data_IF_551621177220
#
_entry.id   IF_551621177220
#
_cell.length_a   1.000
_cell.length_b   1.000
_cell.length_c   1.000
_cell.angle_alpha   90.00
_cell.angle_beta   90.00
_cell.angle_gamma   90.00
#
_symmetry.space_group_name_H-M   'P 1'
#
loop_
_entity.id
_entity.type
_entity.pdbx_description
1 polymer ?
#
# COMPACT_ATOMS: atom_id res chain seq x y z
N UNK A 1 -5.37 6.58 16.30
CA UNK A 1 -3.50 6.82 15.67
C UNK A 1 -3.60 5.62 14.60
N UNK A 2 -3.29 5.56 13.62
CA UNK A 2 -4.16 4.23 12.55
C UNK A 2 -2.48 4.01 12.39
N UNK A 3 -1.84 3.75 12.55
CA UNK A 3 -0.47 2.71 12.47
C UNK A 3 0.77 3.24 13.70
N UNK A 4 0.30 1.99 14.67
CA UNK A 4 1.72 2.48 16.07
C UNK A 4 2.77 1.72 15.83
N UNK A 5 3.44 1.39 15.06
CA UNK A 5 4.72 0.79 14.98
C UNK A 5 5.74 1.65 14.86
N UNK A 6 7.32 1.95 15.49
CA UNK A 6 7.91 2.50 15.03
C UNK A 6 8.93 1.78 14.20
N UNK A 7 9.08 3.06 13.00
CA UNK A 7 9.60 2.42 12.02
C UNK A 7 11.48 3.39 11.77
N UNK A 8 12.37 2.74 12.28
CA UNK A 8 13.80 3.64 11.97
C UNK A 8 15.02 3.20 11.24
N UNK A 9 14.61 2.19 10.46
CA UNK A 9 15.53 1.10 9.48
C UNK A 9 14.77 0.21 8.86
N UNK A 10 15.43 -0.11 8.01
CA UNK A 10 15.42 -1.73 7.64
C UNK A 10 14.87 -2.92 7.81
N UNK A 11 15.19 -3.23 9.26
CA UNK A 11 15.10 -3.88 10.02
C UNK A 11 13.60 -4.13 10.90
N UNK A 12 13.41 -2.91 11.05
CA UNK A 12 11.91 -2.08 11.76
C UNK A 12 11.00 -2.50 11.23
N UNK A 13 11.33 -2.13 9.57
CA UNK A 13 10.36 -2.30 8.71
C UNK A 13 10.39 -3.75 8.28
N UNK A 14 11.38 -4.45 8.20
CA UNK A 14 10.95 -6.38 7.91
C UNK A 14 10.21 -6.62 8.89
N UNK A 15 10.40 -6.17 10.14
CA UNK A 15 9.02 -6.88 10.84
C UNK A 15 7.65 -6.73 11.03
N UNK A 16 7.26 -5.47 10.12
CA UNK A 16 5.76 -5.31 9.93
C UNK A 16 5.51 -5.07 8.69
N UNK A 17 6.10 -5.15 7.69
CA UNK A 17 5.13 -4.64 6.29
C UNK A 17 4.57 -5.72 5.91
N UNK A 18 4.46 -7.03 6.44
CA UNK A 18 3.67 -8.08 5.95
C UNK A 18 2.37 -8.39 7.09
N UNK A 19 2.14 -7.73 7.90
CA UNK A 19 1.52 -7.98 9.29
C UNK A 19 0.41 -7.10 8.85
N UNK A 20 -1.10 -7.87 8.37
CA UNK A 20 -2.25 -7.73 8.28
C UNK A 20 -2.58 -7.16 9.95
N UNK A 21 -2.09 -7.39 11.15
CA UNK A 21 -3.23 -7.01 11.90
C UNK A 21 -2.40 -5.10 12.26
N UNK A 22 -1.01 -5.07 12.15
CA UNK A 22 -0.29 -4.02 12.44
C UNK A 22 -0.86 -2.79 11.03
N UNK A 23 -1.11 -3.01 10.51
CA UNK A 23 -2.43 -2.14 9.00
C UNK A 23 -3.49 -1.82 9.06
N UNK A 24 -3.86 -3.62 9.57
CA UNK A 24 -4.99 -2.86 9.72
C UNK A 24 -5.90 -1.55 10.25
N UNK A 25 -5.94 -1.03 11.00
CA UNK A 25 -6.79 -0.30 11.43
C UNK A 25 -6.26 1.09 10.17
N UNK A 26 -5.28 0.99 9.66
CA UNK A 26 -5.10 2.00 8.48
C UNK A 26 -5.54 1.48 7.35
N UNK A 27 -5.63 0.09 6.86
CA UNK A 27 -6.18 -0.09 5.76
C UNK A 27 -7.68 0.06 5.84
N UNK A 28 -8.02 -0.08 6.73
CA UNK A 28 -9.86 -0.17 7.08
C UNK A 28 -10.07 1.34 7.23
N UNK A 29 -9.20 2.64 7.50
CA UNK A 29 -9.24 4.22 7.35
C UNK A 29 -8.99 4.14 5.53
N UNK A 30 -8.15 3.89 5.01
CA UNK A 30 -7.90 3.73 3.56
C UNK A 30 -9.49 3.72 3.07
N UNK A 31 -10.10 2.32 3.49
CA UNK A 31 -10.95 1.46 2.38
C UNK A 31 -11.92 2.58 2.59
N UNK A 32 -12.69 3.24 3.94
CA UNK A 32 -13.89 3.89 4.19
C UNK A 32 -13.30 4.93 3.45
N UNK A 33 -12.34 5.77 3.17
CA UNK A 33 -12.08 7.36 2.14
C UNK A 33 -12.42 7.10 1.04
N UNK A 34 -12.09 5.59 0.09
CA UNK A 34 -12.59 5.30 -0.92
C UNK A 34 -13.63 4.55 -1.62
N UNK A 35 -14.53 4.59 0.31
CA UNK A 35 -15.85 4.00 -0.24
C UNK A 35 -15.83 2.48 -0.21
N UNK A 36 -14.56 1.60 -0.17
CA UNK A 36 -14.61 0.19 -0.51
C UNK A 36 -14.78 -0.71 0.74
N UNK A 37 -16.15 -1.42 0.07
CA UNK A 37 -16.15 -2.65 1.09
C UNK A 37 -15.38 -3.60 0.75
N UNK A 38 -14.94 -4.73 2.14
CA UNK A 38 -14.15 -5.68 2.27
C UNK A 38 -14.72 -6.44 2.91
N UNK A 39 -14.46 -8.08 2.52
CA UNK A 39 -14.56 -9.84 3.48
C UNK A 39 -13.60 -9.83 3.73
N UNK A 40 -12.36 -9.87 3.50
CA UNK A 40 -11.27 -10.46 3.34
C UNK A 40 -10.15 -9.97 2.99
N UNK A 41 -9.00 -9.87 3.80
CA UNK A 41 -7.68 -9.25 3.47
C UNK A 41 -6.92 -10.51 3.55
N UNK A 42 -5.75 -10.61 2.60
CA UNK A 42 -4.76 -11.93 2.41
C UNK A 42 -3.37 -11.04 2.05
N UNK A 43 -2.49 -11.59 2.47
CA UNK A 43 -1.08 -10.87 2.33
C UNK A 43 -0.95 -11.53 0.64
N UNK A 44 -0.04 -10.58 -0.08
CA UNK A 44 0.51 -10.54 -1.39
C UNK A 44 2.40 -11.35 -0.99
N UNK A 45 2.90 -11.62 -1.98
CA UNK A 45 4.19 -12.49 -2.03
C UNK A 45 4.53 -10.82 -1.74
N UNK A 46 5.56 -10.78 -0.54
CA UNK A 46 6.36 -10.20 0.20
C UNK A 46 7.76 -9.50 -1.21
N UNK A 47 7.55 -8.15 -0.91
CA UNK A 47 8.15 -7.35 -2.01
C UNK A 47 8.87 -6.12 -0.78
N UNK A 48 9.09 -4.90 -1.17
CA UNK A 48 9.84 -3.95 -0.14
C UNK A 48 8.61 -3.07 0.13
N UNK A 49 7.40 -2.96 -0.34
CA UNK A 49 6.50 -2.29 0.29
C UNK A 49 5.26 -3.22 1.04
N UNK A 50 4.65 -2.46 1.77
CA UNK A 50 3.08 -3.45 2.04
C UNK A 50 2.12 -3.39 1.76
N UNK A 51 2.17 -4.46 1.13
CA UNK A 51 1.07 -5.03 -0.18
C UNK A 51 -0.39 -6.29 0.48
N UNK A 52 -1.52 -5.91 0.21
CA UNK A 52 -2.64 -6.51 0.85
C UNK A 52 -3.59 -6.70 -0.21
N UNK A 53 -3.81 -8.30 -0.55
CA UNK A 53 -5.06 -7.97 -1.05
C UNK A 53 -6.17 -7.89 -0.47
N UNK A 54 -7.07 -7.26 -1.00
CA UNK A 54 -8.86 -7.11 -0.45
C UNK A 54 -9.33 -7.90 -1.20
N UNK A 55 -10.28 -8.46 -1.30
CA UNK A 55 -11.16 -9.19 -2.28
C UNK A 55 -10.83 -9.13 -3.36
N UNK A 56 -10.83 -7.69 -4.40
CA UNK A 56 -10.91 -7.83 -5.81
C UNK A 56 -9.76 -6.81 -6.10
N UNK A 57 -8.71 -5.90 -4.91
CA UNK A 57 -8.12 -4.95 -5.04
C UNK A 57 -6.99 -5.35 -4.35
N UNK A 58 -5.77 -4.29 -5.19
CA UNK A 58 -4.83 -4.56 -4.16
C UNK A 58 -4.44 -3.45 -3.73
N UNK A 59 -4.31 -3.28 -2.63
CA UNK A 59 -3.63 -2.01 -1.59
C UNK A 59 -2.08 -2.01 -1.29
N UNK A 60 -1.56 -1.41 -1.94
CA UNK A 60 -0.06 -0.81 -1.96
C UNK A 60 0.03 0.33 -0.82
N UNK A 61 0.96 0.17 0.15
CA UNK A 61 1.36 0.99 1.15
C UNK A 61 2.64 1.38 1.20
N UNK A 62 3.11 2.33 0.52
CA UNK A 62 4.74 2.84 0.42
C UNK A 62 5.45 2.84 1.93
N UNK A 63 6.70 2.02 1.48
CA UNK A 63 7.50 1.70 2.49
C UNK A 63 7.83 3.60 3.47
N UNK A 64 7.60 3.72 4.46
CA UNK A 64 8.64 5.43 4.57
C UNK A 64 9.91 5.37 4.69
N UNK A 65 10.36 6.94 4.28
CA UNK A 65 11.44 7.55 4.44
C UNK A 65 12.55 6.89 5.20
N UNK A 66 12.17 6.71 6.98
CA UNK A 66 12.98 6.02 7.87
C UNK A 66 13.15 4.90 7.78
N UNK A 67 12.24 4.45 6.56
CA UNK A 67 12.53 2.46 6.91
C UNK A 67 13.73 2.40 5.86
N UNK A 68 14.51 3.03 5.32
CA UNK A 68 15.65 3.04 4.60
C UNK A 68 15.86 2.86 3.13
N UNK A 69 14.28 2.10 3.33
CA UNK A 69 14.67 1.36 1.63
C UNK A 69 13.28 2.31 0.48
N UNK A 70 12.32 2.93 1.53
CA UNK A 70 11.41 3.48 0.73
C UNK A 70 11.91 5.49 0.54
N UNK A 71 11.01 5.38 -0.60
CA UNK A 71 11.10 7.19 -0.99
C UNK A 71 9.66 7.49 -1.54
N UNK A 72 9.62 8.61 -1.60
CA UNK A 72 8.16 9.64 -2.19
C UNK A 72 8.43 9.63 -3.91
N UNK A 73 9.33 9.30 -4.22
CA UNK A 73 9.78 8.81 -5.43
C UNK A 73 9.05 7.94 -6.14
N UNK A 74 9.41 6.62 -5.42
CA UNK A 74 8.71 5.40 -5.46
C UNK A 74 7.14 5.46 -5.64
N UNK A 75 6.58 5.93 -5.11
CA UNK A 75 5.10 6.15 -4.79
C UNK A 75 4.80 7.06 -6.20
N UNK A 76 5.18 7.94 -6.35
CA UNK A 76 4.99 9.03 -7.64
C UNK A 76 4.98 8.13 -8.81
N UNK A 77 6.77 7.77 -8.97
CA UNK A 77 6.29 6.94 -10.54
C UNK A 77 5.93 5.66 -10.66
N UNK A 78 5.66 5.03 -9.75
CA UNK A 78 4.46 3.99 -9.54
C UNK A 78 3.14 4.45 -9.89
N UNK A 79 2.47 5.77 -9.52
CA UNK A 79 1.31 6.09 -9.68
C UNK A 79 1.44 6.69 -10.82
N UNK A 80 2.45 7.43 -11.58
CA UNK A 80 2.53 8.04 -12.89
C UNK A 80 2.50 6.75 -13.98
N UNK A 81 3.15 6.10 -13.57
CA UNK A 81 3.23 4.93 -14.61
C UNK A 81 1.98 3.74 -15.19
N UNK A 82 1.08 3.62 -14.13
CA UNK A 82 -0.32 3.12 -13.77
C UNK A 82 -1.58 4.09 -14.37
N UNK A 83 -1.32 4.92 -13.96
CA UNK A 83 -2.25 6.27 -14.43
C UNK A 83 -1.65 6.50 -16.08
N UNK A 84 -0.74 6.03 -16.57
CA UNK A 84 -0.29 6.09 -18.21
C UNK A 84 -0.79 5.13 -18.84
N UNK A 85 -0.71 3.99 -18.44
CA UNK A 85 -0.95 2.48 -18.93
C UNK A 85 -2.42 2.55 -18.34
N UNK A 86 -3.19 2.94 -17.69
CA UNK A 86 -4.63 3.03 -17.44
C UNK A 86 -5.45 4.27 -19.14
N UNK A 87 -4.71 4.78 -19.26
CA UNK A 87 -5.14 5.81 -20.04
C UNK A 87 -5.09 5.57 -21.81
N UNK A 88 -3.95 5.17 -21.94
CA UNK A 88 -3.93 4.00 -23.07
C UNK A 88 -4.24 2.89 -23.25
N UNK A 89 -4.95 2.21 -22.16
CA UNK A 89 -6.24 1.31 -22.77
C UNK A 89 -5.30 -0.27 -22.58
N UNK A 90 -4.03 0.12 -22.00
CA UNK A 90 -3.53 -0.63 -21.83
C UNK A 90 -3.79 -2.62 -20.83
N UNK A 91 -3.38 -3.56 -20.88
CA UNK A 91 -4.10 -4.65 -19.76
C UNK A 91 -3.65 -4.40 -18.66
N UNK A 92 -3.52 -3.51 -17.71
CA UNK A 92 -3.05 -3.31 -16.34
C UNK A 92 -3.69 -3.05 -15.53
N UNK A 93 -3.90 -3.53 -14.46
CA UNK A 93 -4.78 -3.19 -13.03
C UNK A 93 -5.31 -1.72 -13.39
N UNK A 94 -6.26 -1.54 -12.71
CA UNK A 94 -6.64 0.08 -12.88
C UNK A 94 -6.30 0.67 -11.75
N UNK A 95 -6.26 1.80 -11.50
CA UNK A 95 -5.63 2.50 -10.42
C UNK A 95 -7.56 3.21 -9.98
N UNK A 96 -8.06 2.53 -8.74
CA UNK A 96 -9.12 2.78 -8.13
C UNK A 96 -9.21 3.90 -7.22
N UNK A 97 -8.00 4.29 -6.48
CA UNK A 97 -7.75 5.54 -6.17
C UNK A 97 -6.19 5.62 -5.24
N UNK A 98 -5.67 6.79 -4.71
CA UNK A 98 -4.33 7.06 -4.41
C UNK A 98 -4.79 8.16 -3.49
N UNK A 99 -3.83 7.98 -3.15
CA UNK A 99 -3.42 9.49 -1.81
C UNK A 99 -2.63 8.90 -0.50
N UNK A 100 -2.29 10.24 0.55
CA UNK A 100 -2.59 10.17 2.07
C UNK A 100 -3.17 10.34 3.00
N UNK A 101 -2.40 9.77 4.28
CA UNK A 101 -2.64 9.57 5.71
C UNK A 101 -2.42 9.77 6.72
#
# INVERSE_FOLDING_TARGET
>A
MLFNKNIENLESWGKVFQSINDFLPLLVHILGKHNIKYKRIENCIPGSNAVFKIDDYIIKIFAPLESEIGDEIDYVTEQFGISRANNFGLPTPKLIGSGEV
#
